data_IF_849284928015
#
_entry.id   IF_849284928015
#
_cell.length_a   1.000
_cell.length_b   1.000
_cell.length_c   1.000
_cell.angle_alpha   90.00
_cell.angle_beta   90.00
_cell.angle_gamma   90.00
#
_symmetry.space_group_name_H-M   'P 1'
#
loop_
_entity.id
_entity.type
_entity.pdbx_description
1 polymer ?
#
# COMPACT_ATOMS: atom_id res chain seq x y z
N UNK A 1 -13.29 6.71 18.82
CA UNK A 1 -14.23 7.65 18.59
C UNK A 1 -13.98 8.22 17.20
N UNK A 2 -15.31 7.47 16.23
CA UNK A 2 -15.04 7.76 14.94
C UNK A 2 -15.51 9.14 14.63
N UNK A 3 -14.31 9.65 14.32
CA UNK A 3 -14.93 11.19 13.49
C UNK A 3 -16.46 11.07 13.72
N UNK A 4 -17.01 12.24 13.53
CA UNK A 4 -18.20 12.43 12.94
C UNK A 4 -18.00 12.98 12.21
N UNK A 5 -18.30 11.68 11.17
CA UNK A 5 -18.31 11.49 9.35
C UNK A 5 -19.60 12.79 9.42
N UNK A 6 -18.38 14.00 8.42
CA UNK A 6 -19.13 15.05 7.77
C UNK A 6 -18.83 13.92 6.51
N UNK A 7 -19.85 13.70 5.78
CA UNK A 7 -20.14 12.59 5.11
C UNK A 7 -20.27 13.72 3.72
N UNK A 8 -19.12 13.73 3.20
CA UNK A 8 -18.64 14.87 2.01
C UNK A 8 -19.13 13.81 0.73
N UNK A 9 -20.64 14.09 0.58
CA UNK A 9 -21.79 13.47 -0.67
C UNK A 9 -20.96 13.97 -1.26
N UNK A 10 -20.21 15.09 -2.07
CA UNK A 10 -19.68 15.36 -3.27
C UNK A 10 -18.15 15.86 -3.58
N UNK A 11 -17.25 15.34 -4.26
CA UNK A 11 -15.93 16.23 -4.09
C UNK A 11 -15.86 17.15 -5.82
N UNK A 12 -15.25 18.37 -5.26
CA UNK A 12 -15.03 19.37 -6.00
C UNK A 12 -14.11 18.96 -6.73
N UNK A 13 -14.12 18.35 -8.15
CA UNK A 13 -13.27 17.97 -9.25
C UNK A 13 -12.85 18.98 -10.04
N UNK A 14 -11.39 19.05 -11.11
CA UNK A 14 -11.39 19.48 -11.90
C UNK A 14 -10.61 18.48 -12.73
N UNK A 15 -11.11 18.71 -14.44
CA UNK A 15 -10.54 17.58 -15.21
C UNK A 15 -9.19 18.18 -15.63
N UNK A 16 -7.94 17.47 -15.28
CA UNK A 16 -6.82 17.76 -15.69
C UNK A 16 -6.03 17.13 -17.38
N UNK A 17 -5.27 17.50 -17.74
CA UNK A 17 -4.73 16.93 -19.05
C UNK A 17 -4.45 14.92 -19.01
N UNK A 18 -4.65 14.53 -19.92
CA UNK A 18 -4.04 13.11 -19.38
C UNK A 18 -2.40 12.94 -18.98
N UNK A 19 -2.25 12.67 -17.42
CA UNK A 19 -1.00 12.12 -16.86
C UNK A 19 -1.14 11.00 -16.56
N UNK A 20 0.25 10.46 -16.80
CA UNK A 20 0.60 9.02 -15.94
C UNK A 20 0.25 8.52 -14.61
N UNK A 21 -0.44 7.36 -14.29
CA UNK A 21 -1.03 7.01 -13.28
C UNK A 21 0.72 6.20 -12.60
N UNK A 22 1.06 7.15 -11.31
CA UNK A 22 2.37 6.57 -10.56
C UNK A 22 2.02 4.98 -9.64
N UNK A 23 1.20 5.33 -9.17
CA UNK A 23 0.06 4.05 -8.20
C UNK A 23 -0.94 3.59 -8.07
N UNK A 24 -1.04 2.33 -8.29
CA UNK A 24 -2.82 1.73 -8.40
C UNK A 24 -2.73 1.45 -6.61
N UNK A 25 -3.52 2.24 -6.31
CA UNK A 25 -4.35 1.54 -4.65
C UNK A 25 -5.11 0.58 -4.50
N UNK A 26 -5.04 -0.68 -3.72
CA UNK A 26 -6.16 -1.55 -3.31
C UNK A 26 -7.04 -1.79 -2.67
N UNK A 27 -7.82 -1.23 -2.57
CA UNK A 27 -8.62 -0.76 -1.13
C UNK A 27 -10.05 -2.13 -1.02
N UNK A 28 -9.98 -2.77 0.12
CA UNK A 28 -10.96 -3.68 0.24
C UNK A 28 -10.60 -4.84 1.25
N UNK A 29 -12.06 -4.73 2.06
CA UNK A 29 -12.27 -5.57 3.42
C UNK A 29 -10.66 -6.80 3.17
N UNK A 30 -10.78 -7.34 4.41
CA UNK A 30 -9.16 -8.54 4.31
C UNK A 30 -10.10 -9.74 3.86
N UNK A 31 -9.60 -10.16 2.85
CA UNK A 31 -9.59 -11.41 2.50
C UNK A 31 -10.44 -11.34 0.47
N UNK A 32 -11.18 -10.10 0.54
CA UNK A 32 -11.29 -10.00 -0.78
C UNK A 32 -11.14 -10.04 -2.05
N UNK A 33 -9.66 -11.00 -2.04
CA UNK A 33 -8.48 -10.97 -3.02
C UNK A 33 -7.36 -9.36 -3.35
N UNK A 34 -7.57 -8.83 -2.71
CA UNK A 34 -6.12 -7.72 -2.83
C UNK A 34 -5.39 -8.56 -3.07
N UNK A 35 -4.46 -9.10 -2.15
CA UNK A 35 -3.08 -10.30 -2.45
C UNK A 35 -3.54 -10.57 -3.93
N UNK A 36 -4.33 -11.52 -4.36
CA UNK A 36 -4.40 -11.69 -5.35
C UNK A 36 -4.69 -11.46 -6.71
N UNK A 37 -5.02 -10.20 -6.78
CA UNK A 37 -4.98 -9.39 -7.60
C UNK A 37 -3.63 -8.77 -7.90
N UNK A 38 -3.55 -8.02 -6.51
CA UNK A 38 -1.37 -7.54 -6.99
C UNK A 38 -0.53 -8.39 -7.55
N UNK A 39 -0.30 -9.94 -6.96
CA UNK A 39 0.28 -10.95 -7.31
C UNK A 39 0.09 -10.97 -9.28
N UNK A 40 -1.12 -11.32 -9.44
CA UNK A 40 -1.49 -11.43 -11.18
C UNK A 40 -0.78 -10.39 -12.08
N UNK A 41 -0.90 -8.72 -11.84
CA UNK A 41 -0.62 -8.18 -12.36
C UNK A 41 1.11 -8.05 -12.48
N UNK A 42 1.21 -8.18 -11.26
CA UNK A 42 2.93 -8.31 -11.05
C UNK A 42 3.43 -9.36 -12.00
N UNK A 43 3.36 -10.39 -11.89
CA UNK A 43 3.46 -11.82 -12.34
C UNK A 43 3.20 -11.74 -13.97
N UNK A 44 2.31 -11.10 -14.34
CA UNK A 44 1.59 -11.02 -15.84
C UNK A 44 2.45 -9.88 -16.32
N UNK A 45 2.19 -8.77 -15.81
CA UNK A 45 3.02 -7.14 -16.71
C UNK A 45 4.80 -6.90 -15.66
N UNK A 46 5.65 -7.47 -15.29
CA UNK A 46 6.55 -7.49 -14.60
C UNK A 46 7.35 -6.08 -15.36
N UNK A 47 7.47 -5.45 -16.21
CA UNK A 47 7.74 -4.10 -16.92
C UNK A 47 6.84 -3.49 -16.97
N UNK A 48 5.97 -3.32 -16.12
CA UNK A 48 4.68 -1.95 -15.69
C UNK A 48 4.37 -2.10 -14.20
N UNK A 49 4.52 -3.04 -13.31
CA UNK A 49 4.21 -3.23 -11.93
C UNK A 49 4.93 -3.76 -11.20
N UNK A 50 5.36 -3.09 -10.12
CA UNK A 50 6.08 -3.86 -8.73
C UNK A 50 5.24 -3.09 -7.23
N UNK A 51 5.74 -4.21 -6.53
CA UNK A 51 5.21 -3.90 -5.02
C UNK A 51 6.46 -3.42 -4.56
N UNK A 52 6.15 -2.18 -3.60
CA UNK A 52 7.12 -1.63 -2.61
C UNK A 52 7.67 -2.63 -1.49
N UNK A 53 9.06 -3.50 -1.25
CA UNK A 53 9.60 -4.09 -0.28
C UNK A 53 9.27 -3.73 1.08
N UNK A 54 8.89 -4.02 1.83
CA UNK A 54 8.35 -3.35 3.33
C UNK A 54 9.75 -3.51 3.82
N UNK A 55 9.60 -2.76 5.65
CA UNK A 55 10.88 -2.49 6.35
C UNK A 55 10.23 -3.56 7.41
N UNK A 56 11.18 -4.12 8.06
CA UNK A 56 11.35 -4.42 8.87
C UNK A 56 12.26 -5.03 10.25
N UNK A 57 12.19 -4.45 11.55
CA UNK A 57 13.18 -4.81 12.66
C UNK A 57 13.45 -5.99 13.00
N UNK A 58 12.15 -6.96 12.48
CA UNK A 58 12.88 -8.49 13.12
C UNK A 58 14.06 -8.32 12.58
N UNK A 59 14.82 -9.50 12.81
CA UNK A 59 16.25 -9.95 12.15
C UNK A 59 16.15 -11.19 11.34
N UNK A 60 17.19 -11.04 9.86
CA UNK A 60 16.88 -11.96 9.06
C UNK A 60 17.03 -13.40 9.43
N UNK A 61 16.14 -14.15 8.96
CA UNK A 61 15.93 -15.94 8.97
C UNK A 61 17.48 -16.04 8.09
N UNK A 62 18.09 -17.60 8.31
CA UNK A 62 19.41 -17.76 7.53
C UNK A 62 19.22 -17.42 6.17
N UNK A 63 18.35 -17.99 5.43
CA UNK A 63 18.16 -17.70 3.41
C UNK A 63 17.59 -16.63 3.23
N UNK A 64 17.20 -15.12 4.26
CA UNK A 64 16.74 -14.22 4.15
C UNK A 64 17.60 -13.44 3.50
N UNK A 65 17.75 -12.43 2.38
CA UNK A 65 18.24 -11.50 2.03
C UNK A 65 17.54 -10.47 2.06
N UNK A 66 18.88 -9.05 2.29
CA UNK A 66 18.18 -7.68 2.72
C UNK A 66 17.88 -7.33 1.06
N UNK A 67 16.51 -6.84 0.99
CA UNK A 67 16.10 -6.04 -0.06
C UNK A 67 15.32 -6.93 -1.23
N UNK A 68 15.24 -7.93 -0.86
CA UNK A 68 14.32 -9.31 -1.69
C UNK A 68 13.12 -9.39 -0.86
N UNK A 69 12.42 -10.08 0.04
CA UNK A 69 11.33 -10.13 0.96
C UNK A 69 11.20 -8.58 1.52
N UNK A 70 12.45 -8.15 2.45
CA UNK A 70 12.00 -7.12 3.56
C UNK A 70 13.43 -6.55 3.30
N UNK A 71 13.42 -5.38 3.57
CA UNK A 71 14.98 -4.40 4.28
C UNK A 71 14.78 -4.82 5.60
N UNK A 72 15.56 -4.85 6.56
CA UNK A 72 15.82 -5.58 7.82
C UNK A 72 16.65 -4.21 8.03
N UNK A 73 16.12 -3.50 9.10
CA UNK A 73 16.27 -2.14 9.67
C UNK A 73 16.37 -3.02 10.87
N UNK A 74 16.93 -1.53 11.88
CA UNK A 74 17.35 -1.58 13.86
C UNK A 74 15.86 -1.16 13.98
N UNK A 75 15.63 -1.07 15.10
CA UNK A 75 14.05 -0.48 15.61
C UNK A 75 14.69 1.25 16.44
N UNK A 76 15.75 0.88 16.51
CA UNK A 76 15.85 3.29 16.75
C UNK A 76 15.94 3.47 15.30
N UNK A 77 16.86 2.98 14.63
CA UNK A 77 16.45 3.63 12.50
C UNK A 77 14.97 3.46 12.41
N UNK A 78 14.41 2.91 12.23
CA UNK A 78 13.12 2.32 12.58
C UNK A 78 11.98 3.59 13.27
N UNK A 79 11.86 3.49 13.97
CA UNK A 79 11.47 4.65 14.80
C UNK A 79 12.10 6.20 14.69
N UNK A 80 12.89 6.54 14.70
CA UNK A 80 13.81 7.53 14.06
C UNK A 80 13.00 8.13 12.60
N UNK A 81 12.83 7.06 11.71
CA UNK A 81 12.56 7.60 10.11
C UNK A 81 10.78 7.35 10.51
N UNK A 82 9.97 6.93 11.56
CA UNK A 82 8.54 7.11 11.70
C UNK A 82 8.48 8.65 11.99
N UNK A 83 9.00 8.94 13.11
CA UNK A 83 9.21 10.40 13.65
C UNK A 83 9.15 11.19 12.57
N UNK A 84 9.91 11.14 11.17
CA UNK A 84 10.63 12.18 10.18
C UNK A 84 9.84 11.32 9.22
N UNK A 85 8.19 10.90 9.74
CA UNK A 85 7.24 10.62 8.43
C UNK A 85 7.73 10.42 7.10
N UNK A 86 8.69 9.20 7.40
CA UNK A 86 8.86 8.56 6.29
C UNK A 86 8.32 7.35 5.57
N UNK A 87 7.86 6.66 6.74
CA UNK A 87 6.32 5.60 6.37
C UNK A 87 5.09 5.72 6.05
N UNK A 88 4.76 5.54 5.01
CA UNK A 88 3.05 5.35 4.17
C UNK A 88 2.88 4.99 5.55
N UNK A 89 3.02 3.52 5.75
CA UNK A 89 2.08 2.52 7.28
C UNK A 89 2.89 1.91 7.78
N UNK A 90 2.75 1.82 9.17
CA UNK A 90 3.74 0.96 9.70
C UNK A 90 2.76 0.19 11.07
N UNK A 91 3.44 -0.71 11.58
CA UNK A 91 2.50 -1.76 12.48
C UNK A 91 3.51 -2.48 12.83
N UNK A 92 3.27 -3.24 14.42
CA UNK A 92 3.39 -4.04 15.15
C UNK A 92 3.02 -5.94 14.45
N UNK A 93 3.91 -6.42 14.99
CA UNK A 93 3.29 -8.06 14.70
C UNK A 93 4.80 -8.89 15.09
N UNK A 94 3.94 -10.00 16.42
CA UNK A 94 5.34 -10.91 16.93
C UNK A 94 6.31 -9.86 17.43
N UNK A 95 6.26 -9.09 18.08
CA UNK A 95 7.09 -7.88 18.52
C UNK A 95 8.28 -7.86 17.79
N UNK A 96 8.33 -7.54 16.59
CA UNK A 96 8.50 -6.57 15.57
C UNK A 96 7.63 -5.93 14.98
N UNK A 97 8.54 -4.92 14.40
CA UNK A 97 7.88 -3.59 13.59
C UNK A 97 7.83 -3.59 12.49
N UNK A 98 6.68 -3.24 11.34
CA UNK A 98 6.66 -3.44 9.75
C UNK A 98 6.07 -2.05 9.46
N UNK A 99 6.80 -1.94 8.38
CA UNK A 99 6.46 -0.82 7.76
C UNK A 99 6.38 -0.62 6.04
N UNK A 100 5.95 0.07 5.38
CA UNK A 100 6.26 0.77 3.93
C UNK A 100 7.05 2.12 4.05
N UNK A 101 8.37 2.17 3.51
CA UNK A 101 8.82 3.71 3.38
C UNK A 101 8.22 3.98 1.99
N UNK A 102 7.93 5.30 2.45
CA UNK A 102 7.57 6.42 0.87
C UNK A 102 9.11 6.19 -0.42
N UNK A 103 9.69 6.11 0.51
CA UNK A 103 11.31 6.07 -0.50
C UNK A 103 11.17 4.85 -1.17
N UNK A 104 10.83 3.58 -1.16
CA UNK A 104 10.55 2.09 -1.56
C UNK A 104 9.46 2.71 -3.36
N UNK A 105 8.87 3.20 -2.72
CA UNK A 105 7.37 3.42 -3.84
C UNK A 105 8.18 4.52 -4.67
N UNK A 106 9.07 5.24 -4.11
CA UNK A 106 9.67 6.84 -5.15
C UNK A 106 10.51 5.83 -6.55
N UNK A 107 11.70 4.55 -5.71
CA UNK A 107 12.46 4.00 -6.58
C UNK A 107 11.77 3.15 -7.37
N UNK A 108 10.07 2.85 -7.16
CA UNK A 108 9.42 2.21 -8.18
C UNK A 108 9.36 3.47 -9.08
N UNK A 109 8.73 4.20 -9.12
CA UNK A 109 8.20 5.50 -9.54
C UNK A 109 9.46 5.72 -10.49
N UNK A 110 10.72 6.18 -9.85
CA UNK A 110 12.14 6.81 -10.80
C UNK A 110 12.60 4.98 -11.93
N UNK A 111 11.85 4.31 -12.16
CA UNK A 111 12.11 2.73 -12.72
C UNK A 111 11.26 3.05 -14.00
N UNK A 112 10.10 3.52 -13.78
CA UNK A 112 9.07 4.09 -14.52
C UNK A 112 7.81 3.55 -14.53
N UNK A 113 7.71 2.09 -13.44
CA UNK A 113 6.53 1.30 -12.94
C UNK A 113 5.78 2.08 -12.33
N UNK A 114 4.48 1.28 -12.28
CA UNK A 114 3.42 1.30 -11.59
C UNK A 114 3.74 0.99 -10.28
N UNK A 115 3.85 1.44 -9.20
CA UNK A 115 3.59 1.02 -7.60
C UNK A 115 2.15 0.21 -7.26
N UNK A 116 2.00 -0.92 -7.28
CA UNK A 116 0.48 -1.48 -6.86
C UNK A 116 0.89 -1.47 -5.01
N UNK A 117 -0.09 -0.86 -4.44
CA UNK A 117 -0.18 -0.91 -2.72
C UNK A 117 -1.43 -1.42 -2.33
N UNK A 118 -1.59 -2.08 -1.42
CA UNK A 118 -2.47 -3.09 -0.61
C UNK A 118 -2.28 -2.50 0.87
N UNK A 119 -2.48 -1.08 1.17
CA UNK A 119 -2.81 -0.47 1.74
C UNK A 119 -3.87 -0.33 2.97
N UNK A 120 -4.21 0.62 4.26
CA UNK A 120 -5.10 0.83 4.65
C UNK A 120 -5.57 1.98 3.97
N UNK A 121 -7.36 2.45 4.07
CA UNK A 121 -7.78 3.86 4.01
C UNK A 121 -6.95 4.79 4.45
N UNK A 122 -5.52 4.98 5.66
CA UNK A 122 -5.81 6.29 6.41
C UNK A 122 -4.59 6.72 5.35
N UNK A 123 -3.79 5.56 4.75
CA UNK A 123 -3.05 5.93 3.89
C UNK A 123 -2.93 6.90 2.67
N UNK A 124 -4.48 6.95 2.45
CA UNK A 124 -4.69 7.69 1.41
C UNK A 124 -4.46 9.42 1.47
N UNK A 125 -4.41 9.76 2.80
CA UNK A 125 -4.30 11.18 3.44
C UNK A 125 -2.25 11.30 2.74
N UNK A 126 -1.43 10.57 2.92
CA UNK A 126 -0.11 10.81 1.92
C UNK A 126 -0.49 10.61 0.67
N UNK A 127 -1.28 9.75 0.44
CA UNK A 127 -1.17 9.29 -1.16
C UNK A 127 -1.59 10.33 -2.26
N UNK A 128 -2.58 10.72 -1.83
CA UNK A 128 -3.38 11.95 -2.48
C UNK A 128 -3.05 13.49 -3.26
N UNK A 129 -1.70 12.71 -3.66
CA UNK A 129 -0.92 14.35 -4.05
C UNK A 129 -0.53 13.90 -5.79
N UNK A 130 -0.26 14.85 -6.70
CA UNK A 130 0.75 14.78 -7.72
C UNK A 130 1.75 13.95 -7.72
N UNK A 131 2.33 13.58 -6.41
CA UNK A 131 3.50 12.83 -6.35
C UNK A 131 3.75 11.62 -6.69
N UNK A 132 2.90 11.04 -5.80
CA UNK A 132 2.16 9.60 -6.00
C UNK A 132 1.26 9.00 -7.16
N UNK A 133 0.50 10.38 -7.24
CA UNK A 133 -1.10 10.37 -8.04
C UNK A 133 -1.66 8.96 -8.33
N UNK A 134 -2.45 8.35 -7.08
CA UNK A 134 -2.34 7.35 -6.95
C UNK A 134 -3.95 7.37 -8.16
N UNK A 135 -4.04 5.90 -8.36
CA UNK A 135 -5.69 5.37 -9.01
C UNK A 135 -6.11 4.54 -7.87
N UNK A 136 -7.25 4.86 -7.36
CA UNK A 136 -7.28 4.22 -6.04
C UNK A 136 -9.04 3.39 -6.00
N UNK A 137 -8.67 2.20 -6.65
CA UNK A 137 -9.39 0.97 -6.30
C UNK A 137 -9.97 0.01 -5.12
N UNK A 138 -11.42 0.39 -4.87
CA UNK A 138 -11.99 -0.13 -4.03
C UNK A 138 -12.51 -1.81 -4.71
N UNK A 139 -12.14 -2.78 -3.67
CA UNK A 139 -12.77 -4.42 -3.92
C UNK A 139 -13.99 -4.28 -2.92
N UNK A 140 -15.42 -4.46 -3.58
CA UNK A 140 -16.17 -4.70 -2.36
C UNK A 140 -15.96 -6.05 -2.62
N UNK A 141 -16.90 -6.40 -0.93
CA UNK A 141 -16.58 -7.96 -1.05
C UNK A 141 -18.23 -8.04 -1.93
N UNK A 142 -18.51 -9.59 -2.01
CA UNK A 142 -19.49 -9.70 -2.83
C UNK A 142 -20.40 -10.02 -1.35
N UNK A 143 -21.99 -9.97 -1.39
CA UNK A 143 -23.18 -9.61 -1.04
C UNK A 143 -22.81 -11.47 -0.76
N UNK A 144 -22.74 -11.26 0.99
CA UNK A 144 -23.52 -13.06 1.40
C UNK A 144 -25.04 -13.13 1.38
N UNK A 145 -25.47 -13.58 0.22
CA UNK A 145 -26.62 -14.10 0.01
C UNK A 145 -26.61 -15.12 0.95
N UNK A 146 -27.46 -14.70 1.80
CA UNK A 146 -27.75 -15.46 3.45
C UNK A 146 -28.01 -16.77 2.66
N UNK A 147 -27.17 -18.04 3.05
CA UNK A 147 -27.69 -19.73 2.27
C UNK A 147 -28.98 -20.16 2.17
N UNK A 148 -29.95 -19.90 1.23
CA UNK A 148 -31.37 -20.92 1.58
C UNK A 148 -30.30 -22.34 2.08
N UNK A 149 -30.81 -22.28 3.53
CA UNK A 149 -30.85 -23.54 3.98
C UNK A 149 -31.21 -24.52 3.58
N UNK A 150 -31.25 -25.27 2.64
CA UNK A 150 -31.90 -26.81 2.80
C UNK A 150 -30.51 -28.02 2.61
#
# INVERSE_FOLDING_TARGET
>A
VFDQLDLVTYEEVVKLPAFKRKTLVLLGAHGVGRRHIKNTLITKHPDRFAYPIPHTTRPPKKDEENGKNYYFVSHDQMMQDISNNEYLEYGSHEDAMYGTKLETIRKIHEQGLIAILDVEPQALKVLRTAEFAPFVVFIAAPTITPGINE
#
